data_IF_247990817473
#
_entry.id   IF_247990817473
#
_cell.length_a   1.000
_cell.length_b   1.000
_cell.length_c   1.000
_cell.angle_alpha   90.00
_cell.angle_beta   90.00
_cell.angle_gamma   90.00
#
_symmetry.space_group_name_H-M   'P 1'
#
loop_
_entity.id
_entity.type
_entity.pdbx_description
1 polymer ?
#
# COMPACT_ATOMS: atom_id res chain seq x y z
N UNK A 1 31.40 39.14 12.54
CA UNK A 1 29.90 39.80 12.56
C UNK A 1 29.72 38.33 12.37
N UNK A 2 28.61 38.18 13.37
CA UNK A 2 27.49 36.98 13.56
C UNK A 2 27.88 35.73 12.87
N UNK A 3 28.89 34.97 13.42
CA UNK A 3 28.69 33.34 12.98
C UNK A 3 27.11 32.82 12.72
N UNK A 4 26.41 32.76 12.01
CA UNK A 4 24.86 32.06 11.83
C UNK A 4 24.60 30.98 12.80
N UNK A 5 25.45 29.97 12.88
CA UNK A 5 25.60 28.88 13.68
C UNK A 5 25.33 29.47 15.32
N UNK A 6 25.95 30.50 15.72
CA UNK A 6 25.54 30.81 16.89
C UNK A 6 24.28 31.29 17.14
N UNK A 7 23.64 31.85 16.49
CA UNK A 7 21.99 32.75 16.49
C UNK A 7 21.02 31.54 16.60
N UNK A 8 20.91 30.55 15.98
CA UNK A 8 20.48 29.07 15.81
C UNK A 8 20.25 28.48 17.26
N UNK A 9 21.45 28.45 18.29
CA UNK A 9 21.45 28.30 19.65
C UNK A 9 20.71 28.95 20.25
N UNK A 10 20.38 29.98 19.93
CA UNK A 10 19.35 31.15 20.70
C UNK A 10 17.87 30.38 21.25
N UNK A 11 17.63 30.04 20.48
CA UNK A 11 16.28 29.53 20.41
C UNK A 11 16.18 28.03 20.64
N UNK A 12 16.31 27.27 21.86
CA UNK A 12 16.47 25.82 22.04
C UNK A 12 14.97 25.55 21.72
N UNK A 13 15.18 25.01 21.31
CA UNK A 13 13.36 23.86 20.55
C UNK A 13 13.29 23.05 21.77
N UNK A 14 12.42 23.48 22.55
CA UNK A 14 12.18 22.46 23.99
C UNK A 14 11.26 21.28 23.32
N UNK A 15 11.58 20.41 22.48
CA UNK A 15 10.65 19.29 22.43
C UNK A 15 11.80 18.40 21.35
N UNK A 16 11.49 17.03 21.74
CA UNK A 16 12.24 16.08 20.97
C UNK A 16 12.02 15.53 19.69
N UNK A 17 10.85 15.89 19.36
CA UNK A 17 10.51 15.87 17.86
C UNK A 17 10.99 16.48 16.45
N UNK A 18 11.27 15.80 15.08
CA UNK A 18 11.86 16.42 14.49
C UNK A 18 10.69 17.06 13.50
N UNK A 19 11.35 18.65 13.33
CA UNK A 19 10.17 19.71 12.49
C UNK A 19 11.19 19.57 11.26
N UNK A 20 9.81 19.25 10.01
CA UNK A 20 10.43 19.08 9.15
C UNK A 20 10.39 20.43 7.77
N UNK A 21 11.36 20.22 7.03
CA UNK A 21 11.11 21.31 5.82
C UNK A 21 10.01 20.61 5.16
N UNK A 22 9.43 22.16 4.52
CA UNK A 22 8.58 21.93 3.23
C UNK A 22 8.75 20.97 2.32
N UNK A 23 7.52 20.11 2.30
CA UNK A 23 8.18 19.18 0.79
C UNK A 23 6.74 19.02 0.05
N UNK A 24 7.33 18.76 -1.36
CA UNK A 24 6.24 19.27 -2.30
C UNK A 24 5.54 17.94 -2.66
N UNK A 25 6.25 16.62 -1.90
CA UNK A 25 6.11 15.16 -2.12
C UNK A 25 4.31 15.11 -2.02
N UNK A 26 3.63 15.15 -1.47
CA UNK A 26 2.74 14.86 -0.67
C UNK A 26 0.91 15.72 -1.97
N UNK A 27 1.43 16.82 -2.24
CA UNK A 27 0.86 17.78 -3.56
C UNK A 27 0.69 16.52 -5.17
N UNK A 28 2.02 16.14 -5.01
CA UNK A 28 2.66 15.33 -6.41
C UNK A 28 2.14 13.96 -6.32
N UNK A 29 1.80 13.48 -5.07
CA UNK A 29 1.01 12.12 -5.04
C UNK A 29 -0.29 12.24 -4.86
N UNK A 30 -0.61 12.82 -4.38
CA UNK A 30 -2.58 13.60 -4.72
C UNK A 30 -2.66 13.91 -6.16
N UNK A 31 -1.96 14.19 -6.73
CA UNK A 31 -2.52 14.48 -7.89
C UNK A 31 -2.46 13.53 -8.99
N UNK A 32 -1.29 12.50 -8.38
CA UNK A 32 -0.99 11.81 -9.54
C UNK A 32 -1.52 10.50 -9.08
N UNK A 33 -2.62 10.28 -7.90
CA UNK A 33 -3.51 9.61 -7.36
C UNK A 33 -4.93 9.73 -7.99
N UNK A 34 -5.14 11.50 -7.87
CA UNK A 34 -6.34 11.51 -9.05
C UNK A 34 -6.41 10.89 -10.38
N UNK A 35 -5.02 11.29 -10.48
CA UNK A 35 -4.76 10.91 -12.43
C UNK A 35 -4.90 9.62 -12.37
N UNK A 36 -4.44 8.89 -11.45
CA UNK A 36 -4.71 7.37 -11.80
C UNK A 36 -6.34 6.65 -11.41
N UNK A 37 -6.96 7.44 -10.61
CA UNK A 37 -8.33 6.90 -10.51
C UNK A 37 -9.25 7.32 -11.86
N UNK A 38 -9.09 8.16 -12.38
CA UNK A 38 -9.37 9.21 -13.69
C UNK A 38 -8.91 8.20 -14.46
N UNK A 39 -7.97 7.84 -14.78
CA UNK A 39 -7.57 6.89 -15.83
C UNK A 39 -7.81 5.54 -16.08
N UNK A 40 -7.96 5.07 -14.54
CA UNK A 40 -8.59 3.91 -14.30
C UNK A 40 -10.09 3.65 -15.27
N UNK A 41 -10.55 4.80 -15.22
CA UNK A 41 -12.48 4.98 -15.65
C UNK A 41 -12.31 5.31 -16.81
N UNK A 42 -11.13 5.52 -17.80
CA UNK A 42 -10.94 5.47 -19.22
C UNK A 42 -10.38 4.35 -19.72
N UNK A 43 -9.71 3.76 -19.17
CA UNK A 43 -9.12 2.30 -19.18
C UNK A 43 -10.06 1.02 -19.34
N UNK A 44 -10.88 1.47 -18.10
CA UNK A 44 -12.45 0.59 -18.62
C UNK A 44 -13.26 0.88 -19.33
N UNK A 45 -13.70 2.20 -19.89
CA UNK A 45 -14.26 2.60 -20.92
C UNK A 45 -13.98 2.21 -22.28
N UNK A 46 -13.05 2.57 -22.42
CA UNK A 46 -11.93 3.23 -23.85
C UNK A 46 -10.92 2.01 -23.66
N UNK A 47 -10.39 1.04 -22.83
CA UNK A 47 -9.34 0.15 -23.30
C UNK A 47 -8.22 1.10 -23.14
N UNK A 48 -8.06 2.49 -22.94
CA UNK A 48 -6.55 3.28 -23.26
C UNK A 48 -5.79 2.95 -21.94
N UNK A 49 -4.43 2.99 -22.22
CA UNK A 49 -3.62 2.49 -20.83
C UNK A 49 -2.87 3.42 -20.87
N UNK A 50 -2.36 4.36 -21.71
CA UNK A 50 -1.38 5.30 -21.78
C UNK A 50 -1.26 6.41 -20.71
N UNK A 51 -2.26 6.68 -20.00
CA UNK A 51 -2.55 7.26 -19.11
C UNK A 51 -2.41 6.87 -17.64
N UNK A 52 -3.18 5.68 -17.41
CA UNK A 52 -2.73 4.69 -16.49
C UNK A 52 -1.60 4.15 -16.34
N UNK A 53 -0.95 3.87 -17.19
CA UNK A 53 0.76 3.83 -16.97
C UNK A 53 1.72 4.38 -16.68
N UNK A 54 1.20 5.82 -17.47
CA UNK A 54 1.90 7.59 -16.93
C UNK A 54 1.86 7.48 -15.32
N UNK A 55 0.44 7.52 -14.67
CA UNK A 55 0.33 7.38 -13.67
C UNK A 55 0.96 6.84 -12.45
N UNK A 56 0.89 5.78 -12.93
CA UNK A 56 1.35 4.49 -12.21
C UNK A 56 2.98 4.57 -12.23
N UNK A 57 3.51 5.18 -13.21
CA UNK A 57 4.99 5.33 -13.34
C UNK A 57 5.40 6.69 -12.53
N UNK A 58 4.38 7.70 -12.32
CA UNK A 58 5.02 8.93 -11.80
C UNK A 58 4.41 8.58 -9.91
N UNK A 59 3.65 7.90 -9.55
CA UNK A 59 3.89 7.76 -7.83
C UNK A 59 5.04 6.76 -7.57
N UNK A 60 5.13 5.98 -7.96
CA UNK A 60 6.26 5.21 -8.17
C UNK A 60 7.89 5.76 -7.77
N UNK A 61 7.80 6.88 -9.09
CA UNK A 61 9.16 7.69 -9.20
C UNK A 61 8.70 8.75 -8.00
N UNK A 62 8.08 9.05 -7.69
CA UNK A 62 7.48 10.49 -6.62
C UNK A 62 7.64 9.46 -4.89
N UNK A 63 7.02 8.28 -4.65
CA UNK A 63 7.36 7.38 -3.69
C UNK A 63 9.01 7.16 -3.49
N UNK A 64 9.86 6.56 -4.17
CA UNK A 64 10.93 6.36 -4.38
C UNK A 64 11.78 7.89 -4.07
N UNK A 65 11.15 8.95 -4.34
CA UNK A 65 11.93 10.16 -4.34
C UNK A 65 11.75 10.56 -2.75
N UNK A 66 10.61 10.71 -2.41
CA UNK A 66 10.32 10.64 -1.06
C UNK A 66 10.78 9.91 -0.09
N UNK A 67 11.21 8.66 -0.06
CA UNK A 67 11.67 8.10 0.40
C UNK A 67 13.24 7.91 0.78
N UNK A 68 13.87 7.95 -0.09
CA UNK A 68 15.23 8.53 -0.66
C UNK A 68 15.43 9.86 0.42
N UNK A 69 14.93 11.07 0.53
CA UNK A 69 14.81 12.18 1.09
C UNK A 69 15.11 11.41 3.09
N UNK A 70 13.85 10.54 3.26
CA UNK A 70 13.47 9.98 4.36
C UNK A 70 14.63 9.51 5.19
N UNK A 71 15.55 8.55 3.88
CA UNK A 71 16.87 8.24 4.47
C UNK A 71 17.75 9.41 4.42
N UNK A 72 18.08 10.13 3.50
CA UNK A 72 18.98 11.28 3.76
C UNK A 72 18.60 12.19 5.21
N UNK A 73 17.43 12.61 5.48
CA UNK A 73 17.33 13.15 6.94
C UNK A 73 17.28 12.14 8.02
N UNK A 74 17.04 10.61 8.05
CA UNK A 74 17.53 10.07 8.79
C UNK A 74 19.54 10.07 9.37
N UNK A 75 19.92 9.91 7.68
CA UNK A 75 21.43 9.65 8.25
C UNK A 75 21.91 11.74 8.46
N UNK A 76 21.19 12.44 8.58
CA UNK A 76 21.74 14.55 9.13
C UNK A 76 21.74 14.12 10.64
N UNK A 77 21.05 12.64 11.14
CA UNK A 77 20.85 12.73 12.76
C UNK A 77 19.53 13.52 13.34
N UNK A 78 18.81 13.52 12.49
CA UNK A 78 17.11 13.91 13.22
C UNK A 78 16.81 13.08 13.88
N UNK A 79 16.90 11.93 13.23
CA UNK A 79 15.97 10.77 14.03
C UNK A 79 16.80 9.87 15.62
N UNK A 80 15.84 10.87 16.49
CA UNK A 80 15.82 10.69 17.74
C UNK A 80 15.53 9.12 18.26
N UNK A 81 15.69 8.71 19.55
CA UNK A 81 15.10 7.13 20.08
C UNK A 81 13.41 7.57 19.54
N UNK A 82 13.08 9.00 20.16
CA UNK A 82 11.68 9.40 20.25
C UNK A 82 11.01 9.14 18.60
N UNK A 83 11.79 9.64 17.82
CA UNK A 83 11.15 9.53 16.88
C UNK A 83 11.24 8.02 15.92
N UNK A 84 12.00 7.34 15.74
CA UNK A 84 12.51 6.27 15.80
C UNK A 84 11.21 5.40 16.01
N UNK A 85 10.76 5.62 17.64
CA UNK A 85 9.41 4.70 17.79
C UNK A 85 8.58 4.88 17.33
N UNK A 86 7.93 6.26 17.55
CA UNK A 86 6.91 6.64 16.33
C UNK A 86 7.05 5.94 14.65
N UNK A 87 8.15 5.88 14.26
CA UNK A 87 8.05 4.91 12.65
C UNK A 87 7.72 3.69 13.24
N UNK A 88 8.26 3.13 14.30
CA UNK A 88 7.71 1.46 14.83
C UNK A 88 6.55 1.62 15.25
N UNK A 89 5.76 2.11 15.54
CA UNK A 89 4.44 2.58 16.34
C UNK A 89 3.57 2.92 14.46
N UNK A 90 4.05 3.29 14.03
CA UNK A 90 3.44 3.70 12.20
C UNK A 90 3.57 2.74 11.80
N UNK A 91 4.66 1.44 11.24
CA UNK A 91 4.72 0.46 10.72
C UNK A 91 3.68 -0.59 11.28
N UNK A 92 3.96 -0.36 12.34
CA UNK A 92 2.62 -1.99 13.39
C UNK A 92 1.22 -1.26 12.79
N UNK A 93 0.69 -0.26 13.26
CA UNK A 93 -0.78 0.38 12.69
C UNK A 93 -0.94 -0.16 11.35
N UNK A 94 0.22 0.71 10.44
CA UNK A 94 0.12 -0.03 9.40
C UNK A 94 -0.11 -1.62 8.69
N UNK A 95 0.65 -2.52 9.29
CA UNK A 95 0.38 -3.58 9.37
C UNK A 95 -1.10 -4.14 9.57
N UNK A 96 -1.19 -3.58 10.88
CA UNK A 96 -2.50 -4.02 11.48
C UNK A 96 -3.57 -3.80 10.46
N UNK A 97 -3.93 -2.33 10.06
CA UNK A 97 -4.64 -2.20 8.88
C UNK A 97 -5.09 -2.98 7.77
N UNK A 98 -3.78 -3.60 6.96
CA UNK A 98 -3.29 -4.21 5.91
C UNK A 98 -4.21 -5.44 6.70
N UNK A 99 -4.27 -6.05 7.68
CA UNK A 99 -4.80 -7.49 8.11
C UNK A 99 -6.49 -7.45 7.94
N UNK A 100 -6.24 -6.20 8.78
CA UNK A 100 -7.55 -5.75 8.90
C UNK A 100 -8.70 -5.68 7.46
N UNK A 101 -8.09 -5.66 6.54
CA UNK A 101 -8.45 -5.16 4.84
C UNK A 101 -8.57 -6.55 4.93
N UNK A 102 -7.71 -7.26 4.70
CA UNK A 102 -7.89 -8.81 3.95
C UNK A 102 -8.39 -9.83 5.33
N UNK A 103 -8.61 -9.64 6.45
CA UNK A 103 -9.69 -10.59 7.12
C UNK A 103 -10.90 -9.95 6.69
N UNK A 104 -10.98 -8.86 6.54
CA UNK A 104 -12.32 -8.12 6.45
C UNK A 104 -12.77 -9.33 4.69
N UNK A 105 -11.89 -8.90 3.74
CA UNK A 105 -12.22 -9.87 2.64
C UNK A 105 -12.71 -11.40 2.70
N UNK A 106 -11.74 -11.57 3.70
CA UNK A 106 -12.17 -13.39 3.64
C UNK A 106 -13.79 -13.71 4.30
N UNK A 107 -13.35 -12.90 5.54
CA UNK A 107 -15.21 -13.28 6.20
C UNK A 107 -16.06 -12.94 5.32
N UNK A 108 -16.37 -11.43 4.49
CA UNK A 108 -16.84 -11.59 3.26
C UNK A 108 -17.35 -12.44 2.67
N UNK A 109 -16.12 -13.87 1.99
CA UNK A 109 -16.55 -14.42 1.68
C UNK A 109 -16.68 -15.97 2.13
N UNK A 110 -16.45 -16.03 3.29
CA UNK A 110 -16.88 -17.22 4.14
C UNK A 110 -18.43 -17.33 4.25
N UNK A 111 -18.59 -15.85 4.53
CA UNK A 111 -20.36 -15.34 4.96
C UNK A 111 -21.08 -15.31 3.54
N UNK A 112 -20.43 -15.03 2.32
CA UNK A 112 -21.15 -15.08 1.48
C UNK A 112 -21.43 -16.29 1.08
N UNK A 113 -20.94 -17.45 0.93
CA UNK A 113 -20.66 -18.56 0.64
C UNK A 113 -21.70 -19.44 1.42
N UNK A 114 -21.81 -19.08 2.54
CA UNK A 114 -23.06 -19.37 3.59
C UNK A 114 -24.35 -19.62 3.74
N UNK A 115 -24.25 -18.48 3.03
CA UNK A 115 -25.61 -17.31 2.84
C UNK A 115 -26.22 -17.74 0.99
N UNK A 116 -25.63 -18.30 0.35
CA UNK A 116 -26.20 -18.82 -1.06
C UNK A 116 -27.37 -18.88 -0.92
N UNK A 117 -28.60 -18.73 -1.40
CA UNK A 117 -29.57 -19.85 -1.21
C UNK A 117 -29.48 -21.51 -1.96
N UNK A 118 -29.40 -22.41 -1.50
CA UNK A 118 -29.60 -23.78 -1.96
C UNK A 118 -30.19 -24.07 -3.20
N UNK A 119 -31.20 -22.87 -3.72
CA UNK A 119 -31.73 -23.20 -4.93
C UNK A 119 -31.19 -23.15 -6.06
N UNK A 120 -29.87 -22.01 -6.38
CA UNK A 120 -29.06 -22.05 -7.39
C UNK A 120 -28.12 -22.67 -7.67
N UNK A 121 -27.49 -23.06 -6.45
CA UNK A 121 -26.14 -24.20 -6.38
C UNK A 121 -26.62 -25.11 -5.51
N UNK A 122 -26.77 -26.81 -6.19
CA UNK A 122 -27.59 -27.83 -5.76
C UNK A 122 -26.60 -28.18 -4.00
N UNK A 123 -26.82 -27.26 -3.20
CA UNK A 123 -26.22 -27.71 -1.88
C UNK A 123 -25.13 -27.79 -1.72
N UNK A 124 -24.28 -28.34 -2.55
CA UNK A 124 -23.14 -28.54 -2.83
C UNK A 124 -21.96 -26.96 -3.13
N UNK A 125 -20.59 -26.76 -2.74
CA UNK A 125 -20.20 -26.23 -2.31
C UNK A 125 -18.86 -26.80 -2.66
N UNK A 126 -17.95 -27.06 -3.93
CA UNK A 126 -18.02 -26.24 -5.27
C UNK A 126 -19.45 -26.42 -6.02
N UNK A 127 -19.60 -25.43 -6.67
CA UNK A 127 -20.27 -26.35 -7.56
C UNK A 127 -19.89 -27.24 -8.41
N UNK A 128 -20.51 -28.87 -8.83
CA UNK A 128 -19.81 -29.39 -9.71
C UNK A 128 -19.26 -29.45 -10.98
N UNK A 129 -19.05 -28.09 -11.55
CA UNK A 129 -18.05 -27.79 -12.92
C UNK A 129 -16.93 -27.54 -12.21
N UNK A 130 -16.32 -27.01 -11.15
CA UNK A 130 -15.37 -26.88 -10.39
C UNK A 130 -14.54 -27.50 -10.06
N UNK A 131 -13.80 -27.73 -11.17
CA UNK A 131 -12.45 -28.78 -10.41
C UNK A 131 -11.40 -27.78 -8.95
N UNK A 132 -12.02 -28.26 -7.97
CA UNK A 132 -10.61 -27.94 -7.01
C UNK A 132 -9.35 -27.70 -7.00
N UNK A 133 -8.45 -27.14 -6.78
CA UNK A 133 -7.09 -27.40 -6.59
C UNK A 133 -6.51 -28.46 -5.51
N UNK A 134 -5.71 -29.43 -5.60
CA UNK A 134 -5.62 -30.02 -4.27
C UNK A 134 -4.47 -29.38 -3.83
N UNK A 135 -5.01 -29.39 -2.32
CA UNK A 135 -4.19 -28.40 -1.61
C UNK A 135 -2.93 -29.08 -1.15
N UNK A 136 -2.70 -30.30 -1.59
CA UNK A 136 -1.63 -31.18 -1.31
C UNK A 136 -0.27 -30.80 -2.02
N UNK A 137 -0.82 -30.86 -3.47
CA UNK A 137 0.07 -31.13 -4.67
C UNK A 137 0.52 -29.69 -5.16
N UNK A 138 -0.66 -28.73 -5.06
CA UNK A 138 0.14 -27.31 -5.61
C UNK A 138 -0.73 -26.84 -7.04
N UNK A 139 -0.97 -25.89 -7.51
CA UNK A 139 -1.95 -25.94 -9.03
C UNK A 139 -0.99 -26.96 -10.19
N UNK A 140 0.67 -26.27 -9.73
CA UNK A 140 1.24 -26.63 -10.97
C UNK A 140 1.46 -28.21 -11.11
N UNK A 141 0.93 -29.36 -10.21
CA UNK A 141 1.12 -30.53 -10.42
C UNK A 141 0.04 -31.25 -11.02
N UNK A 142 -1.30 -30.35 -10.44
CA UNK A 142 -2.17 -30.86 -11.21
C UNK A 142 -2.66 -30.66 -12.82
N UNK A 143 -2.01 -29.46 -12.79
CA UNK A 143 -2.00 -28.87 -14.59
C UNK A 143 -1.51 -30.45 -15.49
N UNK A 144 -0.39 -30.69 -15.02
CA UNK A 144 0.63 -31.56 -15.68
C UNK A 144 -0.19 -33.25 -15.71
N UNK A 145 -0.81 -33.58 -14.44
CA UNK A 145 -1.44 -34.94 -14.81
C UNK A 145 -2.69 -34.57 -15.57
N UNK A 146 -3.65 -33.55 -15.97
CA UNK A 146 -4.80 -33.69 -16.00
C UNK A 146 -4.48 -33.37 -17.75
N UNK A 147 -3.48 -32.99 -18.59
CA UNK A 147 -3.27 -32.80 -19.92
C UNK A 147 -2.32 -34.26 -20.11
N UNK A 148 -2.39 -35.58 -19.63
CA UNK A 148 -1.78 -37.07 -20.12
C UNK A 148 -3.32 -37.75 -20.07
#
# INVERSE_FOLDING_TARGET
MIDLGSIDSLYTVFHNFHILSLSRYPILIFCSSLGLTSSLVVFFKNGIFGGLLFCLFSIFLVSFAWGKDIVMEGLSGYHNFFVMDGFKFGVLVFIFSEFMYCSRYSFYFVTMLDRIPAHDVRGDWPPIAIHLVNPFWGTFVEYYYSFK
#
